data_IF_091483980814
#
_entry.id   IF_091483980814
#
_cell.length_a   1.000
_cell.length_b   1.000
_cell.length_c   1.000
_cell.angle_alpha   90.00
_cell.angle_beta   90.00
_cell.angle_gamma   90.00
#
_symmetry.space_group_name_H-M   'P 1'
#
loop_
_entity.id
_entity.type
_entity.pdbx_description
1 polymer ?
#
# COMPACT_ATOMS: atom_id res chain seq x y z
N UNK A 1 7.44 5.24 22.84
CA UNK A 1 8.25 4.27 23.21
C UNK A 1 7.42 3.11 23.90
N UNK A 2 7.80 1.49 23.74
CA UNK A 2 7.57 0.65 23.83
C UNK A 2 7.95 0.44 25.62
N UNK A 3 6.59 -0.13 26.33
CA UNK A 3 5.95 -0.26 27.65
C UNK A 3 6.14 -1.81 27.79
N UNK A 4 7.06 -1.82 28.53
CA UNK A 4 7.25 -3.90 28.14
C UNK A 4 5.97 -3.91 29.57
N UNK A 5 6.54 -3.76 31.06
CA UNK A 5 5.68 -3.80 31.95
C UNK A 5 4.38 -3.25 31.50
N UNK A 6 3.75 -2.62 30.45
CA UNK A 6 1.98 -2.33 30.52
C UNK A 6 1.84 -3.64 29.31
N UNK A 7 2.59 -4.10 28.69
CA UNK A 7 2.54 -5.39 27.80
C UNK A 7 1.89 -6.32 28.24
N UNK A 8 3.24 -6.60 29.27
CA UNK A 8 2.61 -7.84 30.23
C UNK A 8 1.12 -7.99 30.97
N UNK A 9 1.14 -6.76 31.66
CA UNK A 9 -0.02 -6.63 32.66
C UNK A 9 -1.05 -6.54 31.73
N UNK A 10 -1.24 -6.36 29.91
CA UNK A 10 -2.29 -6.55 29.26
C UNK A 10 -2.46 -8.17 29.13
N UNK A 11 -1.67 -8.91 28.78
CA UNK A 11 -1.10 -10.25 28.82
C UNK A 11 -1.84 -11.13 29.57
N UNK A 12 -1.43 -10.92 30.83
CA UNK A 12 -2.01 -11.19 32.14
C UNK A 12 -3.43 -10.89 32.58
N UNK A 13 -4.29 -9.76 31.67
CA UNK A 13 -5.46 -9.42 31.95
C UNK A 13 -6.30 -10.46 30.79
N UNK A 14 -5.70 -10.52 29.41
CA UNK A 14 -6.22 -11.52 28.59
C UNK A 14 -6.43 -12.82 29.34
N UNK A 15 -5.39 -13.10 29.63
CA UNK A 15 -5.05 -14.84 30.23
C UNK A 15 -6.35 -15.02 30.80
N UNK A 16 -5.95 -14.35 31.92
CA UNK A 16 -7.22 -14.21 33.45
C UNK A 16 -8.81 -14.17 32.86
N UNK A 17 -8.98 -13.35 32.05
CA UNK A 17 -10.22 -13.43 31.28
C UNK A 17 -10.41 -13.96 30.22
N UNK A 18 -9.48 -15.70 30.07
CA UNK A 18 -10.12 -16.34 29.30
C UNK A 18 -9.73 -15.97 27.79
N UNK A 19 -9.45 -14.67 27.16
CA UNK A 19 -9.54 -13.85 25.74
C UNK A 19 -8.45 -14.78 25.14
N UNK A 20 -8.81 -15.75 24.37
CA UNK A 20 -7.50 -16.61 23.79
C UNK A 20 -7.02 -15.84 22.59
N UNK A 21 -5.81 -16.24 22.37
CA UNK A 21 -5.59 -15.36 20.98
C UNK A 21 -5.96 -16.96 20.13
N UNK A 22 -6.46 -16.51 18.84
CA UNK A 22 -7.06 -17.79 17.90
C UNK A 22 -6.06 -18.00 16.97
N UNK A 23 -4.69 -17.43 17.12
CA UNK A 23 -3.72 -18.09 15.56
C UNK A 23 -2.90 -18.33 16.04
N UNK A 24 -2.06 -19.48 16.00
CA UNK A 24 -0.79 -20.19 16.05
C UNK A 24 0.02 -18.88 15.32
N UNK A 25 1.15 -18.96 16.10
CA UNK A 25 2.32 -17.79 15.74
C UNK A 25 3.15 -18.52 14.27
N UNK A 26 3.73 -17.30 13.93
CA UNK A 26 4.49 -18.31 12.09
C UNK A 26 5.43 -18.26 13.17
N UNK A 27 6.63 -19.65 12.85
CA UNK A 27 7.53 -20.42 13.50
C UNK A 27 8.63 -20.57 12.53
N UNK A 28 9.74 -21.16 12.74
CA UNK A 28 10.88 -21.44 12.61
C UNK A 28 11.46 -21.07 10.87
N UNK A 29 11.15 -19.62 10.63
CA UNK A 29 11.97 -18.76 9.80
C UNK A 29 12.74 -18.03 10.03
N UNK A 30 14.17 -17.72 9.67
CA UNK A 30 15.12 -16.57 9.85
C UNK A 30 15.50 -16.08 8.15
N UNK A 31 14.69 -14.96 8.27
CA UNK A 31 15.21 -14.64 7.09
C UNK A 31 15.48 -12.55 7.06
N UNK A 32 16.52 -12.01 6.42
CA UNK A 32 16.66 -10.71 6.70
C UNK A 32 17.15 -10.49 5.48
N UNK A 33 16.58 -8.79 4.99
CA UNK A 33 16.66 -8.51 3.77
C UNK A 33 17.30 -6.98 3.86
N UNK A 34 17.72 -6.56 2.74
CA UNK A 34 18.29 -4.95 3.06
C UNK A 34 17.79 -5.10 1.24
N UNK A 35 16.61 -3.89 1.23
CA UNK A 35 16.32 -3.08 -0.28
C UNK A 35 16.74 -2.01 -0.07
N UNK A 36 17.55 -1.39 0.95
CA UNK A 36 18.12 -0.24 0.70
C UNK A 36 18.93 0.22 -0.31
N UNK A 37 18.81 1.08 -0.91
CA UNK A 37 19.51 1.92 -1.76
C UNK A 37 20.48 3.43 -1.77
N UNK A 38 21.50 3.76 -2.35
CA UNK A 38 22.07 4.85 -1.85
C UNK A 38 21.76 6.13 -2.23
N UNK A 39 20.89 6.79 -1.22
CA UNK A 39 19.98 7.85 -1.37
C UNK A 39 20.84 9.15 -1.42
N UNK A 40 20.37 10.56 -1.69
CA UNK A 40 21.20 11.71 -1.56
C UNK A 40 21.37 11.91 0.30
N UNK A 41 22.85 12.13 0.51
CA UNK A 41 23.30 12.83 1.83
C UNK A 41 22.25 13.92 1.75
N UNK A 42 21.88 14.08 3.45
CA UNK A 42 20.87 15.50 4.02
C UNK A 42 21.08 16.62 3.21
N UNK A 43 22.11 17.05 3.39
CA UNK A 43 22.62 18.12 2.42
C UNK A 43 21.70 18.65 0.94
N UNK A 44 22.66 17.26 0.22
CA UNK A 44 22.37 17.15 -1.65
C UNK A 44 20.44 17.12 -1.21
N UNK A 45 19.82 16.46 -0.42
CA UNK A 45 18.59 15.91 -0.22
C UNK A 45 17.93 17.45 -0.15
N UNK A 46 18.33 18.80 1.08
CA UNK A 46 17.77 19.63 0.78
C UNK A 46 18.08 20.97 -0.48
N UNK A 47 19.07 20.69 -0.83
CA UNK A 47 19.52 21.61 -1.71
C UNK A 47 18.38 21.06 -3.26
N UNK A 48 18.06 19.70 -3.11
CA UNK A 48 17.26 19.10 -4.46
C UNK A 48 16.02 19.73 -4.07
N UNK A 49 15.61 19.83 -2.89
CA UNK A 49 14.16 20.03 -2.63
C UNK A 49 13.99 21.82 -2.87
N UNK A 50 15.42 22.33 -2.42
CA UNK A 50 15.09 24.08 -2.74
C UNK A 50 15.06 24.37 -4.11
N UNK A 51 15.80 23.23 -4.67
CA UNK A 51 15.84 23.77 -6.73
C UNK A 51 14.66 23.01 -7.16
N UNK A 52 13.59 21.90 -6.67
CA UNK A 52 12.37 21.62 -7.06
C UNK A 52 11.42 22.61 -6.78
N UNK A 53 11.15 23.39 -5.25
CA UNK A 53 10.32 24.41 -5.27
C UNK A 53 10.49 25.71 -5.55
N UNK A 54 11.70 25.69 -6.37
CA UNK A 54 12.12 26.74 -7.10
C UNK A 54 11.72 27.02 -8.64
N UNK A 55 11.74 25.41 -8.58
CA UNK A 55 11.60 25.46 -10.62
C UNK A 55 9.75 25.40 -10.26
N UNK A 56 9.49 25.03 -9.12
CA UNK A 56 7.71 25.07 -9.89
C UNK A 56 7.23 26.28 -9.62
N UNK A 57 7.89 27.09 -8.57
CA UNK A 57 7.38 28.52 -8.81
C UNK A 57 7.51 29.48 -10.05
N UNK A 58 8.35 28.79 -10.51
CA UNK A 58 8.78 29.57 -12.18
C UNK A 58 8.39 29.13 -13.13
N UNK A 59 7.88 27.75 -12.77
CA UNK A 59 7.46 27.31 -14.16
C UNK A 59 5.78 27.30 -13.87
N UNK A 60 5.26 27.10 -12.93
CA UNK A 60 3.64 26.65 -12.34
C UNK A 60 3.77 28.04 -11.37
N UNK A 61 3.46 29.21 -11.67
CA UNK A 61 3.40 30.50 -10.82
C UNK A 61 2.24 30.76 -10.59
N UNK A 62 1.12 30.14 -11.37
CA UNK A 62 -0.65 30.43 -11.11
C UNK A 62 -0.81 29.51 -9.72
N UNK A 63 0.19 28.68 -8.96
CA UNK A 63 -0.53 28.11 -8.08
C UNK A 63 0.30 28.29 -6.94
N UNK A 64 -0.58 28.13 -5.86
CA UNK A 64 0.23 27.90 -4.16
C UNK A 64 0.45 26.28 -3.47
N UNK A 65 1.65 26.23 -3.20
CA UNK A 65 2.38 25.17 -2.98
C UNK A 65 2.17 24.64 -1.35
N UNK A 66 1.59 23.25 -0.99
CA UNK A 66 1.63 22.82 0.24
C UNK A 66 2.55 21.84 0.14
N UNK A 67 3.48 21.35 1.10
CA UNK A 67 4.58 20.08 0.71
C UNK A 67 5.23 19.42 1.77
N UNK A 68 5.12 18.19 1.66
CA UNK A 68 5.54 17.80 2.38
C UNK A 68 6.53 16.15 1.99
N UNK A 69 7.67 16.19 2.34
CA UNK A 69 8.76 16.09 1.30
C UNK A 69 9.80 15.48 2.24
N UNK A 70 9.73 13.99 2.51
CA UNK A 70 10.80 13.20 3.26
C UNK A 70 11.72 12.18 2.65
N UNK A 71 12.79 12.15 3.30
CA UNK A 71 13.40 11.12 3.17
C UNK A 71 13.58 10.17 4.29
N UNK A 72 12.56 8.42 4.15
CA UNK A 72 12.63 7.34 4.86
C UNK A 72 13.72 6.74 5.17
N UNK A 73 14.01 6.42 6.14
CA UNK A 73 14.58 4.61 6.59
C UNK A 73 13.97 3.93 7.45
N UNK A 74 14.01 2.76 7.15
CA UNK A 74 13.19 1.94 8.03
C UNK A 74 13.87 0.59 7.79
N UNK A 75 13.87 0.26 9.08
CA UNK A 75 14.34 -0.93 9.80
C UNK A 75 13.36 -1.79 10.62
N UNK A 76 12.67 -3.06 10.13
CA UNK A 76 11.56 -3.76 10.94
C UNK A 76 12.39 -5.04 11.00
N UNK A 77 11.94 -5.24 12.65
CA UNK A 77 12.62 -6.86 12.50
C UNK A 77 10.88 -7.26 13.51
N UNK A 78 11.00 -8.65 12.89
CA UNK A 78 9.83 -9.28 13.75
C UNK A 78 10.50 -10.74 14.40
N UNK A 79 10.40 -11.16 15.90
CA UNK A 79 10.68 -11.93 16.23
C UNK A 79 9.50 -12.87 17.15
N UNK A 80 9.85 -13.83 17.24
CA UNK A 80 9.05 -14.35 18.67
C UNK A 80 10.21 -15.83 19.35
N UNK A 81 9.80 -16.22 20.07
CA UNK A 81 10.32 -17.63 20.74
C UNK A 81 10.01 -19.06 19.97
N UNK A 82 9.03 -18.81 19.01
CA UNK A 82 8.58 -20.01 18.28
C UNK A 82 10.16 -20.07 17.41
N UNK A 83 10.99 -19.17 17.29
CA UNK A 83 12.31 -19.24 16.30
C UNK A 83 12.12 -18.71 14.93
N UNK A 84 10.71 -17.63 14.68
CA UNK A 84 10.92 -16.37 14.00
C UNK A 84 11.77 -15.49 13.79
N UNK A 85 12.73 -15.30 12.89
CA UNK A 85 13.52 -13.91 13.37
C UNK A 85 13.53 -13.20 12.04
N UNK A 86 12.84 -12.42 11.26
CA UNK A 86 12.47 -11.99 10.22
C UNK A 86 12.93 -10.63 10.07
N UNK A 87 13.75 -9.66 9.46
CA UNK A 87 14.52 -8.28 9.27
C UNK A 87 13.92 -7.40 7.91
N UNK A 88 13.28 -6.59 7.80
CA UNK A 88 13.35 -5.70 6.46
C UNK A 88 14.13 -4.39 7.00
N UNK A 89 15.13 -3.91 5.93
CA UNK A 89 15.88 -2.60 6.15
C UNK A 89 15.34 -1.92 4.29
N UNK A 90 14.89 -0.74 4.56
CA UNK A 90 14.64 -0.04 3.38
C UNK A 90 14.78 1.53 3.63
N UNK A 91 14.59 2.23 2.71
CA UNK A 91 14.76 3.20 2.17
C UNK A 91 14.22 4.08 1.25
N UNK A 92 13.62 5.29 1.26
CA UNK A 92 12.88 6.09 -0.05
C UNK A 92 12.57 7.26 0.38
N UNK A 93 12.11 8.07 -0.65
CA UNK A 93 11.54 9.56 -0.88
C UNK A 93 9.85 10.00 -1.14
N UNK A 94 9.48 10.23 -0.03
CA UNK A 94 8.43 10.47 -0.22
C UNK A 94 7.66 11.52 -0.44
N UNK A 95 7.05 12.37 -1.22
CA UNK A 95 6.83 13.72 -1.88
C UNK A 95 4.94 13.89 -1.74
N UNK A 96 4.47 14.63 -1.18
CA UNK A 96 3.12 14.85 -1.01
C UNK A 96 3.32 16.30 -1.75
N UNK A 97 2.75 16.66 -2.68
CA UNK A 97 2.43 18.52 -2.79
C UNK A 97 0.95 18.72 -3.56
N UNK A 98 0.64 19.69 -2.59
CA UNK A 98 -1.18 20.25 -2.72
C UNK A 98 -0.75 21.53 -3.58
N UNK A 99 -1.61 21.69 -4.64
CA UNK A 99 -1.80 22.39 -5.38
C UNK A 99 -3.04 23.18 -5.01
N UNK A 100 -2.98 25.04 -5.07
CA UNK A 100 -4.45 25.87 -5.05
C UNK A 100 -3.91 27.03 -6.11
N UNK A 101 -4.59 26.50 -6.79
CA UNK A 101 -4.83 27.99 -7.85
C UNK A 101 -5.10 29.34 -6.63
N UNK A 102 -4.06 30.13 -7.20
CA UNK A 102 -4.61 31.25 -6.26
C UNK A 102 -5.71 32.35 -6.55
N UNK A 103 -6.25 32.29 -7.85
CA UNK A 103 -7.95 32.73 -7.77
C UNK A 103 -9.10 31.85 -7.59
N UNK A 104 -9.14 30.22 -7.41
CA UNK A 104 -9.46 29.46 -7.33
C UNK A 104 -10.78 29.67 -5.59
N UNK A 105 -11.38 29.10 -5.60
CA UNK A 105 -12.79 29.15 -4.18
C UNK A 105 -12.07 28.09 -3.47
N UNK A 106 -11.41 27.16 -3.53
CA UNK A 106 -11.14 25.36 -3.36
C UNK A 106 -10.25 25.50 -2.26
N UNK A 107 -10.70 25.13 -1.40
CA UNK A 107 -9.29 24.82 -0.36
C UNK A 107 -7.84 23.90 -1.41
N UNK A 108 -7.85 22.90 -2.27
CA UNK A 108 -7.03 21.96 -3.28
C UNK A 108 -7.78 22.23 -4.30
N UNK A 109 -6.85 22.19 -5.54
CA UNK A 109 -7.52 22.04 -6.58
C UNK A 109 -7.05 20.73 -7.73
N UNK A 110 -5.17 20.80 -6.96
CA UNK A 110 -4.40 19.39 -7.83
C UNK A 110 -3.64 19.28 -6.63
N UNK A 111 -2.95 17.80 -6.76
CA UNK A 111 -1.97 17.44 -5.92
C UNK A 111 -0.92 16.26 -6.61
N UNK A 112 0.26 16.06 -6.42
CA UNK A 112 1.16 15.45 -6.68
C UNK A 112 2.01 14.54 -5.54
N UNK A 113 1.52 13.03 -5.93
CA UNK A 113 2.25 12.20 -4.56
C UNK A 113 3.60 11.39 -5.87
N UNK A 114 4.78 10.57 -5.20
CA UNK A 114 5.57 10.15 -5.48
C UNK A 114 5.98 9.62 -4.50
N UNK A 115 6.36 8.24 -4.33
CA UNK A 115 7.29 7.64 -3.48
C UNK A 115 7.92 6.52 -4.46
N UNK A 116 9.57 6.98 -4.19
CA UNK A 116 10.23 6.12 -4.33
C UNK A 116 11.52 6.33 -4.37
N UNK A 117 12.83 5.33 -4.99
CA UNK A 117 14.20 5.39 -4.50
C UNK A 117 15.20 6.37 -5.47
N UNK A 118 14.28 7.10 -6.13
CA UNK A 118 15.01 8.32 -6.72
C UNK A 118 14.50 8.95 -6.70
N UNK A 119 15.21 10.60 -6.35
CA UNK A 119 15.21 12.13 -6.74
C UNK A 119 15.24 12.58 -7.76
N UNK A 120 14.12 12.77 -8.91
CA UNK A 120 14.66 13.36 -9.98
C UNK A 120 13.43 14.84 -10.01
N UNK A 121 14.35 16.06 -9.75
CA UNK A 121 13.61 17.42 -9.95
C UNK A 121 12.76 17.25 -11.33
N UNK A 122 13.71 17.48 -12.02
CA UNK A 122 13.23 17.53 -13.95
C UNK A 122 12.03 16.34 -13.88
N UNK A 123 11.96 15.27 -13.71
CA UNK A 123 10.61 14.29 -13.76
C UNK A 123 9.83 14.79 -13.08
N UNK A 124 10.09 15.35 -11.55
CA UNK A 124 8.66 15.52 -10.96
C UNK A 124 8.17 16.88 -11.26
N UNK A 125 9.03 17.55 -11.70
CA UNK A 125 8.22 18.96 -12.22
C UNK A 125 7.70 19.02 -13.39
N UNK A 126 8.12 17.88 -14.50
CA UNK A 126 7.44 18.01 -15.54
C UNK A 126 6.46 17.42 -15.16
N UNK A 127 6.16 15.78 -14.86
CA UNK A 127 4.97 15.45 -14.13
C UNK A 127 3.71 16.74 -13.59
N UNK A 128 4.34 17.16 -12.64
CA UNK A 128 3.52 18.20 -11.96
C UNK A 128 2.82 19.51 -12.86
N UNK A 129 4.12 19.70 -14.34
CA UNK A 129 3.63 21.11 -15.56
C UNK A 129 2.26 20.31 -15.87
N UNK A 130 2.36 19.00 -16.20
CA UNK A 130 1.21 18.37 -16.94
C UNK A 130 -0.13 18.47 -16.05
N UNK A 131 -0.13 17.88 -15.20
CA UNK A 131 -1.41 18.28 -13.64
C UNK A 131 -1.46 19.82 -13.95
N UNK A 132 -0.83 20.71 -13.58
CA UNK A 132 -1.20 21.85 -14.20
C UNK A 132 -1.79 22.42 -14.75
N UNK A 133 -1.60 21.87 -16.47
CA UNK A 133 -1.82 21.89 -17.86
C UNK A 133 -3.28 21.33 -18.11
N UNK A 134 -3.32 20.39 -17.58
CA UNK A 134 -4.77 19.79 -17.79
C UNK A 134 -5.86 20.53 -16.51
N UNK A 135 -5.28 21.64 -15.64
CA UNK A 135 -6.46 21.97 -14.58
C UNK A 135 -7.23 22.76 -15.71
N UNK A 136 -6.02 23.88 -16.82
CA UNK A 136 -6.67 24.77 -17.13
C UNK A 136 -7.13 24.29 -18.51
N UNK A 137 -7.32 23.02 -18.59
CA UNK A 137 -8.10 22.54 -19.93
C UNK A 137 -9.36 21.52 -19.84
N UNK A 138 -10.70 22.18 -18.97
CA UNK A 138 -11.35 21.49 -18.66
C UNK A 138 -12.21 21.13 -20.29
N UNK A 139 -12.85 19.55 -20.53
CA UNK A 139 -13.54 19.18 -21.25
C UNK A 139 -14.92 19.06 -20.66
N UNK A 140 -16.01 19.35 -21.90
CA UNK A 140 -17.09 18.84 -21.36
C UNK A 140 -17.89 17.50 -21.77
N UNK A 141 -17.70 16.89 -21.08
CA UNK A 141 -18.15 15.18 -20.86
C UNK A 141 -19.79 15.36 -21.22
N UNK A 142 -20.21 15.01 -22.04
CA UNK A 142 -21.31 14.39 -22.54
C UNK A 142 -21.94 13.14 -22.12
N UNK A 143 -23.05 13.03 -21.58
CA UNK A 143 -23.93 11.71 -21.39
C UNK A 143 -23.26 10.61 -22.60
N UNK A 144 -23.20 9.76 -21.84
CA UNK A 144 -22.39 8.32 -22.59
C UNK A 144 -21.90 7.46 -22.21
N UNK A 145 -21.34 6.35 -22.72
CA UNK A 145 -20.54 5.20 -22.24
C UNK A 145 -18.98 5.73 -22.78
N UNK A 146 -18.15 5.57 -21.80
CA UNK A 146 -16.58 6.38 -21.75
C UNK A 146 -15.85 5.18 -21.33
N UNK A 147 -14.54 5.07 -21.84
CA UNK A 147 -13.33 4.09 -21.45
C UNK A 147 -12.87 5.11 -20.12
N UNK A 148 -12.70 3.99 -19.20
CA UNK A 148 -12.30 4.75 -17.86
C UNK A 148 -11.18 4.07 -17.19
N UNK A 149 -9.80 4.88 -17.43
CA UNK A 149 -8.54 4.78 -16.79
C UNK A 149 -8.74 5.35 -15.67
N UNK A 150 -8.51 4.29 -14.38
CA UNK A 150 -8.61 4.10 -13.22
C UNK A 150 -7.17 3.94 -12.28
N UNK A 151 -7.18 4.67 -11.20
CA UNK A 151 -5.95 4.50 -10.54
C UNK A 151 -6.31 2.95 -9.39
N UNK A 152 -5.36 2.19 -8.40
CA UNK A 152 -6.08 1.20 -7.91
C UNK A 152 -6.42 1.59 -6.75
N UNK A 153 -5.61 2.91 -6.62
CA UNK A 153 -6.46 3.91 -5.07
C UNK A 153 -7.44 4.56 -5.34
N UNK A 154 -8.36 4.41 -6.50
CA UNK A 154 -9.54 4.78 -7.04
C UNK A 154 -10.82 4.72 -6.16
N UNK A 155 -11.68 4.76 -6.17
CA UNK A 155 -13.44 4.01 -5.38
C UNK A 155 -13.39 3.03 -5.44
N UNK A 156 -13.84 2.31 -6.68
CA UNK A 156 -13.66 1.28 -7.62
C UNK A 156 -12.52 0.02 -6.15
N UNK A 157 -11.41 0.34 -6.46
CA UNK A 157 -10.89 -0.53 -5.24
C UNK A 157 -10.84 -0.45 -4.03
N UNK A 158 -11.20 0.51 -3.73
CA UNK A 158 -11.97 0.86 -2.32
C UNK A 158 -12.77 -0.31 -2.03
N UNK A 159 -13.89 -0.18 -3.00
CA UNK A 159 -14.73 -1.38 -2.69
C UNK A 159 -14.78 -3.38 -3.13
N UNK A 160 -13.64 -2.69 -4.10
CA UNK A 160 -12.82 -4.46 -4.42
C UNK A 160 -12.41 -4.78 -3.27
N UNK A 161 -11.76 -4.05 -2.50
CA UNK A 161 -11.03 -4.29 -1.16
C UNK A 161 -11.74 -5.09 0.14
N UNK A 162 -12.85 -4.06 0.16
CA UNK A 162 -14.23 -5.02 1.22
C UNK A 162 -14.72 -5.71 1.00
N UNK A 163 -14.89 -6.32 -0.49
CA UNK A 163 -15.55 -7.18 -1.27
C UNK A 163 -15.14 -8.58 -0.58
N UNK A 164 -13.88 -8.58 -0.75
CA UNK A 164 -12.50 -9.47 -1.06
C UNK A 164 -12.26 -10.40 0.56
N UNK A 165 -12.59 -9.18 1.42
CA UNK A 165 -12.39 -9.93 2.98
C UNK A 165 -12.90 -10.59 3.31
N UNK A 166 -12.13 -11.81 4.34
CA UNK A 166 -12.81 -13.16 4.49
C UNK A 166 -13.78 -12.83 5.57
N UNK A 167 -14.54 -11.53 6.40
CA UNK A 167 -15.73 -11.33 7.00
C UNK A 167 -16.77 -11.10 6.34
N UNK A 168 -16.07 -10.60 5.00
CA UNK A 168 -17.45 -9.93 3.82
C UNK A 168 -17.73 -11.21 3.14
N UNK A 169 -16.86 -11.49 2.90
CA UNK A 169 -17.28 -13.02 1.62
C UNK A 169 -17.95 -14.26 2.82
N UNK A 170 -17.58 -14.44 3.92
CA UNK A 170 -18.01 -15.54 4.81
C UNK A 170 -19.12 -15.25 5.39
N UNK A 171 -19.80 -14.06 5.67
CA UNK A 171 -21.11 -13.48 6.18
C UNK A 171 -22.07 -13.16 5.01
N UNK A 172 -21.69 -13.43 3.59
CA UNK A 172 -22.31 -13.15 2.27
C UNK A 172 -22.50 -11.89 2.03
N UNK A 173 -21.87 -10.97 2.42
CA UNK A 173 -22.17 -8.93 2.43
C UNK A 173 -20.68 -8.83 1.33
N UNK A 174 -20.10 -9.09 0.83
CA UNK A 174 -19.08 -8.87 -0.20
C UNK A 174 -19.55 -9.92 -1.74
N UNK A 175 -19.60 -9.00 -2.60
CA UNK A 175 -19.72 -9.42 -4.32
C UNK A 175 -19.23 -10.74 -4.59
N UNK A 176 -17.96 -11.42 -3.72
CA UNK A 176 -17.33 -12.53 -4.13
C UNK A 176 -17.68 -14.03 -2.92
N UNK A 177 -18.86 -13.23 -2.37
CA UNK A 177 -19.19 -14.11 -1.40
C UNK A 177 -19.58 -15.60 -2.40
N UNK A 178 -18.91 -16.63 -1.72
CA UNK A 178 -19.50 -18.02 -2.53
C UNK A 178 -18.96 -18.10 -3.67
N UNK A 179 -17.87 -17.14 -4.62
CA UNK A 179 -17.14 -17.24 -5.62
C UNK A 179 -15.85 -17.45 -5.81
N UNK A 180 -15.24 -18.41 -4.47
CA UNK A 180 -13.83 -18.88 -4.65
C UNK A 180 -13.70 -19.81 -5.79
N UNK A 181 -12.63 -19.77 -6.49
CA UNK A 181 -12.30 -20.95 -7.38
C UNK A 181 -13.22 -20.74 -8.79
N UNK A 182 -14.11 -19.61 -8.88
CA UNK A 182 -14.95 -19.14 -10.08
C UNK A 182 -14.74 -17.94 -10.70
N UNK A 183 -14.62 -17.85 -12.13
CA UNK A 183 -14.47 -16.53 -12.99
C UNK A 183 -15.11 -15.60 -12.46
N UNK A 184 -14.83 -14.26 -12.18
CA UNK A 184 -15.36 -13.45 -11.74
C UNK A 184 -15.28 -11.73 -12.59
N UNK A 185 -13.80 -11.98 -13.20
CA UNK A 185 -13.02 -11.16 -14.36
C UNK A 185 -13.15 -11.82 -15.30
N UNK A 186 -12.54 -10.16 -16.89
CA UNK A 186 -12.31 -11.42 -17.63
C UNK A 186 -10.42 -12.10 -17.20
N UNK A 187 -10.43 -12.75 -18.19
CA UNK A 187 -8.96 -13.54 -18.15
C UNK A 187 -7.67 -12.87 -18.43
N UNK A 188 -7.79 -11.90 -18.71
CA UNK A 188 -6.73 -10.60 -18.45
C UNK A 188 -6.29 -10.29 -17.55
N UNK A 189 -7.37 -10.41 -16.46
CA UNK A 189 -7.04 -9.94 -15.12
C UNK A 189 -6.57 -10.79 -14.10
N UNK A 190 -5.58 -10.26 -13.66
CA UNK A 190 -4.53 -10.81 -12.65
C UNK A 190 -4.47 -9.80 -11.57
N UNK A 191 -4.76 -9.99 -10.79
CA UNK A 191 -4.41 -8.70 -9.19
C UNK A 191 -3.66 -9.41 -8.29
N UNK A 192 -3.09 -8.85 -7.47
CA UNK A 192 -2.36 -9.97 -6.27
C UNK A 192 -1.59 -8.64 -5.26
N UNK A 193 -1.63 -9.16 -3.89
CA UNK A 193 -1.07 -8.43 -3.18
C UNK A 193 0.63 -8.89 -3.53
N UNK A 194 1.76 -7.47 -3.71
CA UNK A 194 3.37 -7.89 -3.77
C UNK A 194 4.16 -6.89 -2.35
N UNK A 195 4.57 -7.87 -1.90
CA UNK A 195 5.60 -8.07 -1.11
C UNK A 195 7.09 -8.44 -1.58
N UNK A 196 7.44 -8.10 -2.82
CA UNK A 196 8.62 -8.44 -2.92
C UNK A 196 9.45 -7.50 -2.98
N UNK A 197 10.88 -7.58 -2.09
CA UNK A 197 11.56 -6.21 -1.87
C UNK A 197 12.07 -6.10 -3.22
N UNK A 198 12.14 -6.49 -4.06
CA UNK A 198 12.93 -5.82 -5.52
C UNK A 198 11.41 -5.06 -6.26
N UNK A 199 10.52 -4.88 -6.02
CA UNK A 199 9.77 -4.67 -6.31
C UNK A 199 8.41 -3.64 -5.47
N UNK A 200 8.92 -3.71 -3.92
CA UNK A 200 7.80 -3.10 -3.11
C UNK A 200 9.44 -3.10 -1.87
N UNK A 201 9.85 -1.08 -2.17
CA UNK A 201 10.20 -1.30 -0.97
C UNK A 201 9.75 -0.46 -0.16
N UNK A 202 8.70 -0.11 0.29
CA UNK A 202 7.96 0.55 1.22
C UNK A 202 7.31 -0.56 2.20
N UNK A 203 6.87 -1.43 2.04
CA UNK A 203 6.91 -2.47 3.04
C UNK A 203 7.47 -3.68 2.98
N UNK A 204 7.83 -4.31 4.02
CA UNK A 204 8.04 -5.38 4.25
C UNK A 204 8.00 -7.04 3.74
N UNK A 205 8.57 -7.36 3.64
CA UNK A 205 8.70 -9.13 2.78
C UNK A 205 7.51 -10.29 3.67
N UNK A 206 7.41 -9.38 4.85
CA UNK A 206 6.12 -10.67 5.68
C UNK A 206 5.27 -9.58 6.25
N UNK A 207 4.04 -9.98 6.32
CA UNK A 207 3.10 -9.28 7.46
C UNK A 207 3.13 -8.94 8.60
N UNK A 208 2.18 -8.54 9.39
CA UNK A 208 2.17 -8.05 10.73
C UNK A 208 1.88 -9.53 11.77
N UNK A 209 1.88 -10.65 11.04
CA UNK A 209 1.58 -12.14 11.92
C UNK A 209 2.95 -12.81 11.26
N UNK A 210 3.60 -11.80 10.44
CA UNK A 210 5.01 -13.07 10.11
C UNK A 210 4.93 -13.90 9.09
N UNK A 211 3.94 -14.27 8.58
CA UNK A 211 3.44 -14.96 7.39
C UNK A 211 4.52 -14.39 6.23
N UNK A 212 5.00 -14.95 5.44
CA UNK A 212 5.80 -14.69 4.45
C UNK A 212 5.34 -15.59 2.90
N UNK A 213 4.67 -14.74 2.32
CA UNK A 213 3.77 -15.77 0.98
C UNK A 213 5.47 -16.62 0.34
N UNK A 214 4.66 -17.29 -0.72
CA UNK A 214 5.79 -17.58 -2.11
C UNK A 214 6.03 -16.66 -2.61
N UNK A 215 7.16 -16.54 -3.36
CA UNK A 215 7.79 -15.48 -4.54
C UNK A 215 7.13 -14.18 -3.38
N UNK A 216 6.87 -13.78 -2.61
CA UNK A 216 6.40 -12.95 -2.12
C UNK A 216 5.35 -12.29 -2.45
N UNK A 217 4.55 -13.28 -2.71
CA UNK A 217 3.33 -12.49 -3.80
C UNK A 217 1.58 -13.19 -2.71
N UNK A 218 0.68 -12.55 -2.75
CA UNK A 218 -0.28 -13.58 -2.58
C UNK A 218 -1.74 -12.86 -3.98
N UNK A 219 -1.39 -13.78 -4.62
CA UNK A 219 -2.81 -13.73 -5.47
C UNK A 219 -4.02 -13.99 -5.39
N UNK A 220 -4.71 -12.63 -5.58
CA UNK A 220 -6.31 -12.72 -5.23
C UNK A 220 -6.83 -13.31 -6.14
N UNK A 221 -6.88 -12.54 -7.45
CA UNK A 221 -7.15 -13.17 -8.76
C UNK A 221 -6.36 -13.22 -9.57
N UNK A 222 -6.04 -14.76 -10.09
CA UNK A 222 -5.60 -15.25 -11.45
C UNK A 222 -6.61 -14.96 -12.65
N UNK A 223 -6.23 -14.52 -13.74
CA UNK A 223 -6.78 -15.13 -14.70
C UNK A 223 -8.23 -14.81 -14.80
N UNK A 224 -8.62 -13.64 -13.88
CA UNK A 224 -10.14 -13.34 -13.47
C UNK A 224 -10.64 -14.62 -12.48
N UNK A 225 -10.26 -15.49 -12.33
CA UNK A 225 -10.55 -16.70 -11.37
C UNK A 225 -10.19 -15.69 -9.75
N UNK A 226 -11.24 -15.99 -8.95
CA UNK A 226 -10.88 -15.30 -7.51
C UNK A 226 -10.53 -16.24 -6.67
N UNK A 227 -9.21 -16.20 -5.78
CA UNK A 227 -8.50 -17.34 -5.43
C UNK A 227 -8.72 -17.87 -3.96
N UNK A 228 -8.55 -16.50 -3.19
CA UNK A 228 -8.78 -16.40 -1.81
C UNK A 228 -9.56 -15.47 -1.39
N UNK A 229 -10.18 -15.13 -0.66
CA UNK A 229 -10.76 -13.97 0.30
C UNK A 229 -9.17 -13.99 1.18
N UNK A 230 -8.89 -12.67 1.60
CA UNK A 230 -8.10 -11.85 2.23
C UNK A 230 -7.88 -12.22 3.98
N UNK A 231 -7.21 -12.56 4.44
CA UNK A 231 -7.27 -13.29 5.57
C UNK A 231 -5.81 -12.85 6.59
N UNK A 232 -6.05 -12.49 7.71
CA UNK A 232 -5.11 -13.11 9.11
C UNK A 232 -5.32 -14.07 9.55
N UNK A 233 -4.47 -14.88 10.24
CA UNK A 233 -4.40 -16.33 10.67
C UNK A 233 -5.89 -16.00 11.47
N UNK A 234 -6.36 -15.14 12.20
CA UNK A 234 -7.08 -15.33 13.21
C UNK A 234 -8.34 -15.66 11.94
N UNK A 235 -8.69 -14.29 10.83
CA UNK A 235 -9.78 -14.59 9.83
C UNK A 235 -9.81 -15.93 9.55
N UNK A 236 -8.87 -16.30 8.94
CA UNK A 236 -8.31 -17.75 8.57
C UNK A 236 -9.00 -18.89 9.04
N UNK A 237 -8.37 -18.68 10.69
CA UNK A 237 -9.04 -19.75 11.35
C UNK A 237 -10.43 -19.80 11.18
N UNK A 238 -10.84 -18.72 11.47
CA UNK A 238 -12.22 -18.49 12.30
C UNK A 238 -13.50 -18.86 11.20
N UNK A 239 -12.92 -18.80 9.73
CA UNK A 239 -13.89 -19.34 8.24
C UNK A 239 -13.16 -20.28 7.30
N UNK A 240 -12.06 -21.02 7.90
CA UNK A 240 -11.88 -22.15 7.16
C UNK A 240 -11.26 -21.98 6.30
N UNK A 241 -10.46 -21.28 6.03
CA UNK A 241 -9.79 -20.60 4.96
C UNK A 241 -8.05 -20.28 4.44
N UNK A 242 -7.39 -20.19 3.74
CA UNK A 242 -6.37 -20.25 3.69
C UNK A 242 -5.90 -18.94 4.40
N UNK A 243 -4.24 -18.99 5.03
CA UNK A 243 -3.91 -17.55 5.18
C UNK A 243 -3.08 -17.02 4.32
N UNK A 244 -3.92 -15.78 3.96
CA UNK A 244 -2.79 -14.92 3.07
C UNK A 244 -1.68 -14.02 3.19
N UNK A 245 -1.64 -14.09 4.15
CA UNK A 245 -0.16 -12.99 4.67
C UNK A 245 -0.81 -11.07 4.56
N UNK A 246 -2.28 -10.94 4.52
CA UNK A 246 -2.65 -10.03 4.61
C UNK A 246 -3.35 -9.57 5.75
N UNK A 247 -2.05 -9.52 7.10
CA UNK A 247 -2.50 -8.92 8.49
C UNK A 247 -1.75 -7.67 8.93
N UNK A 248 -2.18 -6.78 8.79
CA UNK A 248 -2.07 -5.56 9.36
C UNK A 248 -2.45 -5.02 10.86
N UNK A 249 -1.21 -4.31 11.40
CA UNK A 249 -1.55 -3.98 12.75
C UNK A 249 -1.42 -2.38 13.11
N UNK A 250 -2.37 -1.68 13.63
CA UNK A 250 -1.76 -0.24 14.54
C UNK A 250 -0.49 -0.30 15.54
N UNK A 251 -0.14 0.56 15.97
CA UNK A 251 0.80 0.21 16.53
C UNK A 251 0.93 -0.66 18.07
N UNK A 252 -0.12 -0.84 18.20
CA UNK A 252 -0.36 -1.63 19.71
C UNK A 252 -1.46 -2.34 19.87
N UNK A 253 -1.82 -2.98 18.33
CA UNK A 253 -3.43 -3.61 18.17
C UNK A 253 -2.94 -4.86 17.76
N UNK A 254 -4.14 -5.50 17.85
CA UNK A 254 -4.17 -7.25 17.50
C UNK A 254 -3.90 -6.89 16.03
N UNK A 255 -3.12 -7.75 14.98
CA UNK A 255 -3.31 -7.98 13.86
C UNK A 255 -4.85 -8.64 13.11
N UNK A 256 -5.12 -7.79 12.32
CA UNK A 256 -6.04 -7.62 11.57
C UNK A 256 -5.65 -7.91 10.09
N UNK A 257 -7.22 -8.78 9.13
CA UNK A 257 -7.01 -8.60 8.26
C UNK A 257 -7.21 -6.64 7.49
N UNK A 258 -6.42 -6.72 6.85
CA UNK A 258 -5.55 -5.64 6.13
C UNK A 258 -5.38 -5.75 4.57
N UNK A 259 -4.84 -4.85 3.92
CA UNK A 259 -4.42 -4.94 2.21
C UNK A 259 -3.16 -4.58 2.40
N UNK A 260 -2.49 -4.93 1.32
CA UNK A 260 -0.60 -4.32 0.90
C UNK A 260 -0.72 -3.56 -0.18
N UNK A 261 0.47 -4.10 -0.43
CA UNK A 261 0.50 -3.43 -2.17
C UNK A 261 0.28 -4.07 -3.42
N UNK A 262 -1.48 -4.00 -3.31
CA UNK A 262 -1.87 -4.55 -4.13
C UNK A 262 -1.23 -3.92 -6.08
N UNK A 263 -1.19 -4.72 -6.52
CA UNK A 263 -0.79 -4.82 -8.12
C UNK A 263 -1.89 -5.54 -9.39
N UNK A 264 -2.10 -4.83 -10.17
CA UNK A 264 -2.85 -5.36 -11.32
C UNK A 264 -1.55 -5.94 -12.77
N UNK A 265 -1.68 -7.04 -13.19
CA UNK A 265 -0.78 -7.80 -13.62
C UNK A 265 -0.65 -6.81 -15.12
N UNK A 266 0.38 -6.35 -15.50
CA UNK A 266 0.82 -5.77 -16.81
C UNK A 266 0.19 -5.86 -17.72
N UNK A 267 -0.39 -5.42 -18.95
CA UNK A 267 -0.38 -5.97 -20.38
C UNK A 267 0.86 -6.19 -21.28
N UNK A 268 1.43 -4.85 -20.62
CA UNK A 268 2.65 -4.63 -21.35
C UNK A 268 2.67 -3.42 -22.36
N UNK A 269 1.24 -3.09 -22.45
CA UNK A 269 0.80 -1.55 -22.93
C UNK A 269 0.87 -0.67 -22.07
N UNK A 270 1.08 0.49 -23.28
CA UNK A 270 1.21 1.67 -22.56
C UNK A 270 -0.24 2.60 -22.77
N UNK A 271 -0.17 3.72 -21.92
CA UNK A 271 -1.60 4.36 -21.77
C UNK A 271 -2.28 4.92 -22.98
N UNK A 272 -1.07 5.02 -24.11
CA UNK A 272 -1.54 5.62 -25.59
C UNK A 272 -1.56 4.59 -26.67
N UNK A 273 -1.62 3.48 -26.14
CA UNK A 273 -2.03 2.46 -26.86
C UNK A 273 -3.46 1.55 -26.38
#
# INVERSE_FOLDING_TARGET
EYDEEKAWKKAEENLKNQIPYAAEFSENRKESVDASKKLLSDKEFVERVKQLLQSLKEKCPQFLYSNNILKVETDTRLVNDSGLDLSYKTNFYQISILMKEKSSANIIDSGYSYSGQTFDVEKIVADIEEHTRAYFTPVDIKEGEYPVLTSIYDLGFSKLYSDIRADSCANGTGLFAGKTGKQVFDERVTIYEDRNPESCFSESFFDDEGVVNEEYRNIIFDRGVFRSPLASKTDAKKYDIPVTGSAVSSYDGVPQTGISQVRVESSGKTIKE
#
